data_IF_186051642794
#
_entry.id   IF_186051642794
#
_cell.length_a   1.000
_cell.length_b   1.000
_cell.length_c   1.000
_cell.angle_alpha   90.00
_cell.angle_beta   90.00
_cell.angle_gamma   90.00
#
_symmetry.space_group_name_H-M   'P 1'
#
loop_
_entity.id
_entity.type
_entity.pdbx_description
1 polymer ?
#
# COMPACT_ATOMS: atom_id res chain seq x y z
N UNK A 1 -9.49 -19.66 10.19
CA UNK A 1 -8.11 -19.73 9.48
C UNK A 1 -7.90 -19.68 8.27
N UNK A 2 -7.24 -18.85 7.45
CA UNK A 2 -6.48 -19.59 6.53
C UNK A 2 -4.69 -19.37 6.62
N UNK A 3 -3.76 -19.56 5.57
CA UNK A 3 -2.81 -19.40 5.71
C UNK A 3 -2.36 -18.46 4.63
N UNK A 4 -1.45 -17.71 4.32
CA UNK A 4 -1.36 -16.89 2.74
C UNK A 4 -0.55 -17.52 2.20
N UNK A 5 0.20 -18.76 2.33
CA UNK A 5 1.17 -19.27 1.87
C UNK A 5 0.80 -20.91 2.42
N UNK A 6 -0.22 -21.86 2.22
CA UNK A 6 -0.40 -23.24 2.71
C UNK A 6 0.16 -24.33 2.21
N UNK A 7 1.35 -24.09 1.07
CA UNK A 7 1.88 -24.88 0.42
C UNK A 7 3.37 -25.24 1.76
N UNK A 8 3.45 -23.69 2.37
CA UNK A 8 4.64 -23.71 3.22
C UNK A 8 4.55 -24.73 4.34
N UNK A 9 3.14 -25.05 4.42
CA UNK A 9 3.20 -26.25 5.66
C UNK A 9 3.46 -27.63 5.46
N UNK A 10 3.86 -27.55 4.13
CA UNK A 10 4.56 -29.26 3.70
C UNK A 10 6.15 -29.05 4.25
N UNK A 11 6.72 -27.92 4.39
CA UNK A 11 7.81 -27.94 5.18
C UNK A 11 8.17 -28.05 6.32
N UNK A 12 6.57 -28.33 7.00
CA UNK A 12 6.84 -29.03 8.69
C UNK A 12 6.76 -30.37 8.22
N UNK A 13 6.92 -31.09 8.01
CA UNK A 13 7.24 -32.88 7.47
C UNK A 13 8.52 -32.99 7.79
N UNK A 14 9.37 -32.25 7.21
CA UNK A 14 11.02 -32.48 7.46
C UNK A 14 11.15 -32.51 8.89
N UNK A 15 10.93 -31.24 9.73
CA UNK A 15 11.66 -31.41 10.92
C UNK A 15 10.89 -32.11 12.00
N UNK A 16 9.42 -32.43 11.42
CA UNK A 16 8.78 -33.61 12.46
C UNK A 16 9.39 -34.54 12.06
N UNK A 17 9.36 -35.50 10.73
CA UNK A 17 10.21 -36.50 10.48
C UNK A 17 11.60 -36.37 10.59
N UNK A 18 12.48 -35.83 11.47
CA UNK A 18 13.10 -35.61 12.05
C UNK A 18 13.12 -36.06 14.05
N UNK A 19 12.29 -35.31 14.03
CA UNK A 19 11.81 -35.14 15.70
C UNK A 19 11.49 -36.52 15.94
N UNK A 20 10.63 -37.20 15.05
CA UNK A 20 10.21 -38.85 15.10
C UNK A 20 11.19 -39.76 15.10
N UNK A 21 12.31 -39.23 13.66
CA UNK A 21 13.36 -40.18 13.89
C UNK A 21 14.24 -40.68 14.86
N UNK A 22 14.50 -38.68 15.59
CA UNK A 22 15.46 -38.80 16.72
C UNK A 22 14.64 -39.41 17.84
N UNK A 23 13.09 -39.56 17.71
CA UNK A 23 11.90 -40.29 18.98
C UNK A 23 12.24 -41.69 18.73
N UNK A 24 12.23 -42.10 17.53
CA UNK A 24 12.00 -43.90 17.37
C UNK A 24 13.50 -44.42 17.44
N UNK A 25 14.58 -43.62 17.16
CA UNK A 25 15.96 -44.17 17.35
C UNK A 25 15.97 -44.36 18.93
N UNK A 26 15.39 -43.43 19.55
CA UNK A 26 15.48 -43.61 21.23
C UNK A 26 15.24 -45.34 22.16
N UNK A 27 14.49 -45.81 20.84
CA UNK A 27 13.54 -46.98 21.57
C UNK A 27 14.60 -48.08 21.24
N UNK A 28 15.46 -47.91 20.22
CA UNK A 28 16.51 -48.70 19.88
C UNK A 28 18.05 -48.51 20.45
N UNK A 29 18.18 -47.16 20.83
CA UNK A 29 19.43 -46.89 21.41
C UNK A 29 19.50 -47.30 22.89
N UNK A 30 18.10 -47.14 23.62
CA UNK A 30 17.94 -47.78 24.74
C UNK A 30 18.60 -49.14 25.08
N UNK A 31 18.68 -50.31 24.31
CA UNK A 31 18.87 -51.54 24.10
C UNK A 31 20.04 -51.78 23.66
N UNK A 32 20.62 -51.26 22.80
CA UNK A 32 22.07 -51.32 21.81
C UNK A 32 23.74 -50.79 22.62
N UNK A 33 23.21 -51.62 23.77
CA UNK A 33 24.83 -51.67 24.68
C UNK A 33 26.03 -52.36 23.44
N UNK A 34 26.81 -51.52 22.63
CA UNK A 34 27.58 -52.08 22.26
C UNK A 34 29.40 -52.82 22.89
N UNK A 35 29.04 -53.58 23.96
CA UNK A 35 30.71 -54.20 24.20
C UNK A 35 31.52 -54.60 23.12
N UNK A 36 32.32 -53.81 22.75
CA UNK A 36 33.13 -54.80 21.58
C UNK A 36 34.47 -53.91 21.12
N UNK A 37 34.66 -52.75 21.40
CA UNK A 37 35.38 -52.16 21.14
C UNK A 37 36.45 -51.41 21.94
N UNK A 38 36.00 -51.40 23.56
CA UNK A 38 36.52 -51.18 24.56
C UNK A 38 37.16 -51.77 25.67
N UNK A 39 37.41 -53.15 25.44
CA UNK A 39 37.79 -54.03 26.13
C UNK A 39 39.49 -54.80 25.69
N UNK A 40 39.85 -54.11 25.02
CA UNK A 40 41.27 -54.92 24.60
C UNK A 40 42.52 -54.29 25.49
N UNK A 41 42.33 -53.17 26.15
CA UNK A 41 43.72 -52.26 26.44
C UNK A 41 43.39 -51.63 28.37
N UNK A 42 42.13 -51.88 29.08
CA UNK A 42 41.85 -50.81 29.79
C UNK A 42 41.27 -52.21 31.41
N UNK A 43 42.53 -52.52 32.24
CA UNK A 43 41.98 -53.51 33.06
C UNK A 43 41.64 -53.29 34.32
N UNK A 44 40.35 -54.09 34.62
CA UNK A 44 40.00 -53.65 36.16
C UNK A 44 39.52 -52.94 36.85
N UNK A 45 38.82 -52.07 35.29
CA UNK A 45 38.59 -50.03 35.93
C UNK A 45 37.29 -49.85 35.25
N UNK A 46 35.83 -50.46 35.54
CA UNK A 46 34.78 -50.40 34.95
C UNK A 46 34.39 -48.97 34.68
N UNK A 47 34.76 -48.05 34.21
CA UNK A 47 34.33 -46.33 34.11
C UNK A 47 33.12 -46.48 33.71
N UNK A 48 32.09 -46.20 34.57
CA UNK A 48 30.61 -45.82 33.98
C UNK A 48 30.69 -44.53 33.98
N UNK A 49 30.76 -43.82 32.76
CA UNK A 49 30.46 -42.80 32.29
C UNK A 49 29.42 -42.52 31.90
N UNK A 50 29.21 -41.85 32.89
CA UNK A 50 27.24 -42.03 33.25
C UNK A 50 26.69 -40.40 32.49
N UNK A 51 26.34 -40.51 31.46
CA UNK A 51 26.18 -39.64 30.48
C UNK A 51 25.28 -38.51 30.66
N UNK A 52 25.23 -37.92 31.50
CA UNK A 52 23.98 -36.63 31.70
C UNK A 52 24.22 -35.43 30.78
N UNK A 53 25.76 -35.45 30.29
CA UNK A 53 25.19 -34.43 28.66
C UNK A 53 24.92 -34.99 28.23
N UNK A 54 24.78 -36.29 27.51
CA UNK A 54 23.86 -37.10 26.33
C UNK A 54 22.30 -36.39 26.71
N UNK A 55 21.49 -37.00 27.88
CA UNK A 55 20.30 -36.35 27.72
C UNK A 55 20.35 -35.03 27.75
N UNK A 56 20.94 -33.84 28.10
CA UNK A 56 21.07 -32.85 28.28
C UNK A 56 21.25 -32.09 26.66
N UNK A 57 21.65 -32.58 25.92
CA UNK A 57 21.92 -32.36 24.33
C UNK A 57 20.78 -32.74 23.26
N UNK A 58 20.26 -33.81 23.91
CA UNK A 58 19.42 -34.42 23.43
C UNK A 58 18.18 -34.07 23.85
N UNK A 59 18.07 -33.26 25.13
CA UNK A 59 16.66 -32.03 25.26
C UNK A 59 17.09 -31.05 24.19
N UNK A 60 18.16 -30.44 24.37
CA UNK A 60 18.37 -29.27 23.15
C UNK A 60 17.81 -29.43 22.15
N UNK A 61 18.23 -30.29 21.34
CA UNK A 61 17.66 -30.61 20.01
C UNK A 61 16.12 -31.15 20.13
N UNK A 62 15.30 -31.31 20.73
CA UNK A 62 13.78 -31.29 21.06
C UNK A 62 13.49 -29.69 20.71
N UNK A 63 13.92 -29.32 21.42
CA UNK A 63 13.72 -28.02 21.78
C UNK A 63 13.89 -26.76 19.80
N UNK A 64 15.00 -27.19 20.03
CA UNK A 64 15.21 -26.87 18.49
C UNK A 64 14.36 -27.21 17.13
N UNK A 65 13.71 -28.54 17.07
CA UNK A 65 12.78 -28.96 16.13
C UNK A 65 11.26 -28.24 16.61
N UNK A 66 11.07 -28.48 17.90
CA UNK A 66 10.03 -28.04 17.45
C UNK A 66 9.76 -26.13 17.91
N UNK A 67 10.83 -25.38 17.67
CA UNK A 67 10.91 -24.50 17.85
C UNK A 67 10.74 -24.06 16.12
N UNK A 68 11.81 -25.00 15.55
CA UNK A 68 12.01 -24.62 13.82
C UNK A 68 10.29 -25.12 12.97
N UNK A 69 9.38 -25.94 14.45
CA UNK A 69 8.10 -26.22 13.08
C UNK A 69 7.00 -25.11 13.44
N UNK A 70 7.17 -24.28 14.26
CA UNK A 70 6.33 -22.87 15.33
C UNK A 70 7.21 -22.48 14.42
N UNK A 71 8.07 -21.98 14.10
CA UNK A 71 9.03 -21.46 12.72
C UNK A 71 8.50 -21.02 11.55
N UNK A 72 8.02 -22.14 10.86
CA UNK A 72 7.84 -22.81 9.71
C UNK A 72 5.91 -22.38 9.77
N UNK A 73 5.16 -22.45 10.80
CA UNK A 73 3.76 -22.10 10.95
C UNK A 73 3.83 -20.39 10.89
N UNK A 74 5.14 -19.97 11.39
CA UNK A 74 4.52 -18.43 11.66
C UNK A 74 4.70 -18.07 10.35
N UNK A 75 5.59 -18.57 9.43
CA UNK A 75 6.17 -18.31 7.89
C UNK A 75 5.12 -18.43 6.94
N UNK A 76 4.33 -19.45 7.24
CA UNK A 76 3.19 -19.51 6.75
C UNK A 76 2.06 -18.58 6.55
N UNK A 77 2.37 -17.72 7.41
CA UNK A 77 1.26 -16.42 7.70
C UNK A 77 -0.07 -17.30 8.12
N UNK A 78 -0.26 -17.04 9.37
CA UNK A 78 -1.61 -17.59 9.71
C UNK A 78 -2.60 -15.97 9.67
N UNK A 79 -3.50 -16.72 9.08
CA UNK A 79 -4.23 -15.23 8.95
C UNK A 79 -5.74 -15.31 10.02
N UNK A 80 -5.97 -14.43 10.39
CA UNK A 80 -7.75 -14.52 11.45
C UNK A 80 -8.04 -13.24 11.51
N UNK A 81 -9.45 -12.96 11.87
CA UNK A 81 -10.13 -11.80 12.10
C UNK A 81 -10.39 -10.85 10.96
N UNK A 82 -11.15 -10.45 10.01
CA UNK A 82 -11.34 -9.74 9.20
C UNK A 82 -10.86 -8.01 9.93
N UNK A 83 -10.27 -7.43 8.62
CA UNK A 83 -10.52 -5.63 9.01
C UNK A 83 -11.36 -5.53 7.54
N UNK A 84 -12.32 -4.85 8.28
CA UNK A 84 -13.16 -4.27 6.86
C UNK A 84 -12.67 -2.86 6.81
N UNK A 85 -11.36 -2.46 5.72
CA UNK A 85 -10.62 -1.49 5.87
C UNK A 85 -11.30 -0.97 4.54
N UNK A 86 -12.57 0.31 4.85
CA UNK A 86 -13.33 1.06 3.69
C UNK A 86 -12.76 1.36 2.45
N UNK A 87 -11.63 0.83 1.70
CA UNK A 87 -11.08 1.34 0.37
C UNK A 87 -12.13 2.03 -0.49
N UNK A 88 -12.27 3.06 -0.68
CA UNK A 88 -12.77 4.23 -1.17
C UNK A 88 -12.47 4.12 -2.51
N UNK A 89 -12.54 3.28 -2.88
CA UNK A 89 -12.23 2.76 -4.75
C UNK A 89 -13.48 2.83 -5.83
N UNK A 90 -13.95 4.03 -5.17
CA UNK A 90 -14.79 4.73 -6.74
C UNK A 90 -14.19 5.82 -6.69
N UNK A 91 -12.94 6.05 -7.22
CA UNK A 91 -12.12 7.59 -8.13
C UNK A 91 -13.29 7.49 -9.32
N UNK A 92 -13.97 8.89 -8.90
CA UNK A 92 -14.98 9.53 -9.50
C UNK A 92 -14.65 10.23 -11.19
N UNK A 93 -15.10 9.62 -12.20
CA UNK A 93 -14.56 10.46 -13.44
C UNK A 93 -15.60 11.82 -13.65
N UNK A 94 -14.89 12.88 -13.79
CA UNK A 94 -15.46 14.14 -13.71
C UNK A 94 -14.94 14.60 -15.32
N UNK A 95 -15.46 15.13 -16.02
CA UNK A 95 -15.08 15.32 -17.49
C UNK A 95 -15.50 16.71 -17.58
N UNK A 96 -14.64 18.07 -17.16
CA UNK A 96 -15.54 19.48 -17.27
C UNK A 96 -15.33 19.47 -18.74
N UNK A 97 -16.18 20.59 -19.42
CA UNK A 97 -16.53 20.80 -20.83
C UNK A 97 -16.79 22.07 -20.85
N UNK A 98 -15.86 22.97 -21.80
CA UNK A 98 -15.91 24.27 -21.75
C UNK A 98 -16.24 24.77 -23.04
N UNK A 99 -17.21 25.79 -23.30
CA UNK A 99 -17.44 26.64 -24.64
C UNK A 99 -16.94 27.47 -24.42
N UNK A 100 -16.19 27.47 -26.01
CA UNK A 100 -15.52 28.43 -26.09
C UNK A 100 -16.38 29.47 -27.39
N UNK A 101 -16.78 29.41 -27.82
CA UNK A 101 -17.98 29.97 -28.87
C UNK A 101 -17.84 31.47 -28.53
N UNK A 102 -18.10 32.39 -29.27
CA UNK A 102 -17.55 33.89 -29.42
C UNK A 102 -19.00 34.34 -28.56
N UNK A 103 -20.33 33.93 -28.35
CA UNK A 103 -20.97 34.76 -27.48
C UNK A 103 -20.72 34.04 -25.76
N UNK A 104 -19.82 33.35 -25.47
CA UNK A 104 -18.73 33.16 -24.26
C UNK A 104 -18.14 34.02 -24.06
N UNK A 105 -17.96 35.26 -24.98
CA UNK A 105 -17.51 36.92 -24.72
C UNK A 105 -18.08 38.00 -24.29
N UNK A 106 -19.47 36.98 -23.93
CA UNK A 106 -20.48 38.54 -23.81
C UNK A 106 -20.30 39.04 -22.03
N UNK A 107 -20.67 39.88 -21.87
CA UNK A 107 -20.32 40.57 -20.45
C UNK A 107 -21.87 40.99 -19.88
N UNK A 108 -22.53 40.22 -20.05
CA UNK A 108 -24.01 40.02 -19.09
C UNK A 108 -23.89 39.73 -18.01
N UNK A 109 -22.85 38.70 -17.75
CA UNK A 109 -22.60 37.94 -16.69
C UNK A 109 -20.87 38.65 -16.16
N UNK A 110 -20.57 39.37 -15.09
CA UNK A 110 -18.94 39.84 -15.43
C UNK A 110 -18.23 39.00 -14.80
N UNK A 111 -16.71 39.01 -15.14
CA UNK A 111 -16.21 40.28 -16.49
C UNK A 111 -16.69 39.88 -17.80
N UNK A 112 -16.66 38.63 -17.85
CA UNK A 112 -17.41 37.73 -19.07
C UNK A 112 -18.06 36.09 -18.77
N UNK A 113 -18.95 35.75 -19.69
CA UNK A 113 -19.45 34.22 -19.38
C UNK A 113 -18.13 33.60 -19.54
N UNK A 114 -17.14 33.64 -20.44
CA UNK A 114 -16.35 32.60 -20.73
C UNK A 114 -15.18 32.37 -18.89
N UNK A 115 -14.91 33.65 -18.90
CA UNK A 115 -14.00 33.63 -17.52
C UNK A 115 -15.03 33.75 -16.19
N UNK A 116 -16.75 33.42 -16.27
CA UNK A 116 -17.10 33.01 -15.34
C UNK A 116 -17.12 31.64 -15.19
N UNK A 117 -17.08 31.10 -16.57
CA UNK A 117 -16.81 29.54 -16.63
C UNK A 117 -15.79 29.28 -15.75
N UNK A 118 -14.48 29.86 -16.27
CA UNK A 118 -13.19 29.44 -15.89
C UNK A 118 -12.47 29.57 -14.01
N UNK A 119 -13.91 30.64 -13.52
CA UNK A 119 -13.89 31.34 -11.77
C UNK A 119 -14.71 29.76 -11.28
N UNK A 120 -15.89 29.30 -12.15
CA UNK A 120 -16.75 28.51 -11.09
C UNK A 120 -15.89 27.02 -11.41
N UNK A 121 -14.86 27.03 -12.66
CA UNK A 121 -13.76 25.22 -12.29
C UNK A 121 -12.88 25.32 -11.90
N UNK A 122 -11.90 26.32 -11.11
CA UNK A 122 -11.32 26.92 -10.36
C UNK A 122 -11.29 26.59 -8.75
N UNK A 123 -12.94 27.27 -8.79
CA UNK A 123 -13.52 26.83 -7.35
C UNK A 123 -14.47 25.47 -7.25
N UNK A 124 -14.28 24.75 -8.12
CA UNK A 124 -14.67 23.66 -8.10
C UNK A 124 -12.97 22.43 -7.54
N UNK A 125 -12.30 22.64 -8.91
CA UNK A 125 -10.78 21.78 -8.52
C UNK A 125 -10.41 22.03 -6.94
N UNK A 126 -10.80 23.16 -6.36
CA UNK A 126 -10.89 23.95 -5.08
C UNK A 126 -11.32 22.90 -4.16
N UNK A 127 -12.04 21.94 -4.26
CA UNK A 127 -13.30 21.24 -3.42
C UNK A 127 -13.43 19.82 -3.92
N UNK A 128 -12.45 18.91 -4.60
CA UNK A 128 -12.38 18.12 -5.39
C UNK A 128 -11.65 16.98 -4.59
N UNK A 129 -11.55 15.64 -3.58
CA UNK A 129 -10.91 15.46 -3.08
C UNK A 129 -10.63 13.55 -3.58
N UNK A 130 -9.50 13.01 -4.84
CA UNK A 130 -9.71 12.13 -4.89
C UNK A 130 -10.17 11.71 -6.22
N UNK A 131 -11.30 12.80 -6.90
CA UNK A 131 -11.98 12.23 -8.60
C UNK A 131 -10.85 12.72 -9.14
N UNK A 132 -11.01 11.73 -10.22
CA UNK A 132 -10.01 12.03 -11.81
C UNK A 132 -10.81 13.04 -12.47
N UNK A 133 -10.06 14.36 -12.80
CA UNK A 133 -10.87 15.54 -13.31
C UNK A 133 -10.10 15.43 -14.91
N UNK A 134 -10.79 15.62 -15.96
CA UNK A 134 -10.16 15.91 -17.74
C UNK A 134 -11.20 17.49 -17.71
N UNK A 135 -10.75 17.79 -18.80
CA UNK A 135 -10.72 19.10 -19.15
C UNK A 135 -11.49 18.95 -21.22
N UNK A 136 -12.04 19.51 -21.78
CA UNK A 136 -12.66 19.48 -22.84
C UNK A 136 -12.98 20.73 -23.02
N UNK A 137 -12.55 21.39 -24.33
CA UNK A 137 -13.23 22.22 -25.09
C UNK A 137 -13.69 22.73 -26.27
N UNK A 138 -15.05 23.36 -26.69
CA UNK A 138 -15.70 23.01 -27.52
C UNK A 138 -16.18 24.30 -28.17
N UNK A 139 -16.78 24.16 -29.64
CA UNK A 139 -16.93 25.23 -30.65
C UNK A 139 -17.58 24.68 -31.38
N UNK A 140 -17.61 25.19 -32.79
CA UNK A 140 -17.37 24.32 -33.79
C UNK A 140 -17.14 22.77 -33.99
N UNK A 141 -16.46 22.96 -33.19
CA UNK A 141 -15.47 21.17 -33.26
C UNK A 141 -15.13 21.43 -31.76
N UNK A 142 -14.44 20.11 -31.08
CA UNK A 142 -14.61 19.91 -29.74
C UNK A 142 -13.38 19.05 -29.62
N UNK A 143 -12.37 19.60 -28.47
CA UNK A 143 -11.23 18.31 -28.53
C UNK A 143 -10.51 18.40 -26.69
N UNK A 144 -10.21 17.12 -26.39
CA UNK A 144 -9.84 16.77 -25.06
C UNK A 144 -8.33 17.76 -24.94
N UNK A 145 -8.25 18.95 -24.22
CA UNK A 145 -7.53 19.73 -23.39
C UNK A 145 -6.64 19.17 -22.17
N UNK A 146 -7.39 18.22 -21.82
CA UNK A 146 -6.39 17.62 -20.30
C UNK A 146 -7.35 16.28 -20.20
N UNK A 147 -6.22 15.16 -21.02
CA UNK A 147 -6.83 13.32 -19.73
C UNK A 147 -7.76 13.32 -18.41
N UNK A 148 -8.65 12.82 -18.37
CA UNK A 148 -8.75 12.42 -16.60
C UNK A 148 -7.53 12.21 -15.68
N UNK A 149 -7.12 12.93 -15.21
CA UNK A 149 -5.89 12.65 -14.28
C UNK A 149 -6.57 12.80 -12.71
N UNK A 150 -5.81 12.98 -11.65
CA UNK A 150 -5.78 13.12 -10.05
C UNK A 150 -4.73 14.82 -9.87
N UNK A 151 -4.29 14.96 -10.85
CA UNK A 151 -3.55 16.43 -11.03
C UNK A 151 -4.32 17.69 -11.13
N UNK A 152 -4.73 18.51 -10.74
CA UNK A 152 -6.06 19.39 -10.65
C UNK A 152 -5.14 20.76 -10.92
N UNK A 153 -3.50 20.91 -10.66
CA UNK A 153 -2.69 22.14 -10.53
C UNK A 153 -2.45 22.03 -12.33
N UNK A 154 -1.99 21.08 -13.06
CA UNK A 154 -1.97 20.99 -14.03
C UNK A 154 -2.87 21.37 -14.89
N UNK A 155 -4.07 21.02 -14.74
CA UNK A 155 -5.57 21.39 -15.28
C UNK A 155 -5.90 23.08 -14.69
N UNK A 156 -5.36 23.84 -13.50
CA UNK A 156 -5.83 25.09 -13.60
C UNK A 156 -4.81 25.99 -13.99
N UNK A 157 -3.46 25.49 -14.43
CA UNK A 157 -2.54 26.32 -15.03
C UNK A 157 -3.09 26.23 -16.61
N UNK A 158 -3.77 25.95 -17.34
CA UNK A 158 -4.62 25.68 -18.32
C UNK A 158 -5.68 26.67 -18.26
N UNK A 159 -6.33 26.33 -17.45
CA UNK A 159 -8.24 27.20 -17.44
C UNK A 159 -7.66 29.36 -17.95
N UNK A 160 -6.59 29.73 -17.69
CA UNK A 160 -6.24 31.01 -17.92
C UNK A 160 -5.89 31.12 -19.27
N UNK A 161 -5.19 30.10 -19.92
CA UNK A 161 -5.29 29.82 -21.60
C UNK A 161 -6.47 30.09 -22.58
N UNK A 162 -7.24 29.62 -22.00
CA UNK A 162 -8.82 29.25 -22.96
C UNK A 162 -8.88 30.81 -23.26
N UNK A 163 -9.48 30.68 -24.20
CA UNK A 163 -9.79 31.95 -24.97
C UNK A 163 -10.76 31.43 -26.42
N UNK A 164 -11.48 32.28 -26.90
CA UNK A 164 -12.42 32.11 -28.34
C UNK A 164 -11.75 31.68 -29.56
N UNK A 165 -10.50 32.61 -29.40
CA UNK A 165 -9.85 32.23 -30.41
C UNK A 165 -8.81 31.26 -30.00
N UNK A 166 -8.71 30.26 -29.42
CA UNK A 166 -8.38 29.04 -28.70
C UNK A 166 -8.47 28.02 -29.60
N UNK A 167 -10.23 27.97 -30.69
CA UNK A 167 -10.43 27.05 -31.77
C UNK A 167 -10.51 27.47 -33.01
N UNK A 168 -10.12 26.43 -33.62
CA UNK A 168 -10.05 27.04 -35.17
C UNK A 168 -11.16 27.06 -35.81
N UNK A 169 -12.38 26.49 -35.81
CA UNK A 169 -14.11 26.76 -36.40
C UNK A 169 -15.13 27.53 -34.77
N UNK A 170 -15.63 28.41 -35.25
CA UNK A 170 -16.76 29.15 -34.32
C UNK A 170 -17.79 28.49 -34.38
N UNK A 171 -18.85 28.79 -33.75
CA UNK A 171 -20.43 28.25 -33.56
C UNK A 171 -20.25 27.24 -32.23
N UNK A 172 -20.95 26.38 -32.40
CA UNK A 172 -21.33 25.47 -30.64
C UNK A 172 -22.06 24.20 -31.40
N UNK A 173 -21.10 23.07 -31.30
CA UNK A 173 -21.26 21.57 -31.23
C UNK A 173 -21.75 20.95 -30.55
N UNK A 174 -23.06 20.67 -30.12
CA UNK A 174 -22.98 19.16 -28.84
C UNK A 174 -22.59 17.90 -29.13
N UNK A 175 -22.75 17.75 -30.85
CA UNK A 175 -22.41 16.50 -30.70
C UNK A 175 -20.89 16.05 -30.98
N UNK A 176 -20.01 17.27 -31.55
CA UNK A 176 -19.02 16.36 -31.62
C UNK A 176 -18.45 16.80 -29.82
N UNK A 177 -18.74 17.44 -29.06
CA UNK A 177 -18.67 17.29 -27.45
C UNK A 177 -19.13 16.24 -26.53
N UNK A 178 -20.36 15.50 -27.32
CA UNK A 178 -20.97 14.06 -26.63
C UNK A 178 -20.06 13.38 -27.06
N UNK A 179 -19.17 13.10 -28.23
CA UNK A 179 -19.20 11.79 -29.01
C UNK A 179 -17.47 11.66 -28.38
N UNK A 180 -16.46 13.39 -28.08
CA UNK A 180 -15.57 13.61 -27.73
C UNK A 180 -15.44 13.11 -25.99
N UNK A 181 -16.75 13.44 -25.24
CA UNK A 181 -16.84 12.66 -24.06
C UNK A 181 -16.72 11.40 -23.96
N UNK A 182 -17.77 10.40 -24.60
CA UNK A 182 -17.68 9.29 -25.15
C UNK A 182 -16.42 8.51 -25.10
N UNK A 183 -15.41 9.39 -25.44
CA UNK A 183 -13.85 8.32 -25.93
C UNK A 183 -12.55 9.20 -24.58
N UNK A 184 -13.27 10.15 -24.25
CA UNK A 184 -12.35 10.57 -22.85
C UNK A 184 -12.51 9.76 -21.77
N UNK A 185 -13.78 9.37 -21.39
CA UNK A 185 -13.89 8.98 -19.98
C UNK A 185 -14.03 6.61 -20.16
N UNK A 186 -12.66 6.66 -19.04
CA UNK A 186 -12.66 5.39 -19.40
C UNK A 186 -13.68 4.09 -19.23
N UNK A 187 -12.78 2.76 -20.13
CA UNK A 187 -14.23 2.14 -20.54
C UNK A 187 -14.67 1.31 -19.04
N UNK A 188 -13.94 1.27 -17.66
CA UNK A 188 -14.14 0.76 -16.66
C UNK A 188 -15.51 0.59 -15.76
N UNK A 189 -16.06 -0.12 -15.71
CA UNK A 189 -17.09 -0.51 -15.31
C UNK A 189 -18.08 -0.03 -13.66
N UNK A 190 -17.18 0.53 -13.18
CA UNK A 190 -17.17 1.01 -11.45
C UNK A 190 -16.30 2.45 -10.96
N UNK A 191 -16.73 3.32 -12.01
CA UNK A 191 -16.35 4.47 -11.64
C UNK A 191 -17.82 5.53 -11.99
N UNK A 192 -18.01 6.40 -11.12
CA UNK A 192 -19.01 7.11 -11.07
C UNK A 192 -19.01 8.33 -11.90
N UNK A 193 -19.67 8.08 -13.39
CA UNK A 193 -19.08 9.23 -14.38
C UNK A 193 -19.87 10.45 -14.45
N UNK A 194 -19.31 11.36 -14.71
CA UNK A 194 -20.20 12.99 -14.58
C UNK A 194 -19.50 13.97 -15.69
N UNK A 195 -20.59 14.10 -16.77
CA UNK A 195 -20.14 15.38 -17.73
C UNK A 195 -20.46 16.96 -17.17
N UNK A 196 -19.73 17.42 -17.15
CA UNK A 196 -20.05 18.65 -16.27
C UNK A 196 -19.96 20.12 -17.45
N UNK A 197 -21.08 20.67 -18.35
CA UNK A 197 -21.19 21.42 -19.60
C UNK A 197 -21.38 22.64 -19.15
N UNK A 198 -20.31 23.55 -19.32
CA UNK A 198 -20.99 24.68 -18.97
C UNK A 198 -20.47 25.63 -20.26
N UNK A 199 -21.78 26.19 -20.95
CA UNK A 199 -22.18 27.06 -22.07
C UNK A 199 -23.55 28.26 -21.75
N UNK A 200 -23.79 28.84 -22.60
CA UNK A 200 -24.81 29.51 -22.68
C UNK A 200 -25.91 28.94 -23.14
N UNK A 201 -25.89 27.27 -23.74
CA UNK A 201 -26.56 26.90 -24.86
C UNK A 201 -26.80 27.27 -25.63
N UNK A 202 -27.11 27.95 -26.94
CA UNK A 202 -27.35 28.11 -28.10
C UNK A 202 -26.46 27.31 -28.99
N UNK A 203 -27.43 26.38 -29.67
CA UNK A 203 -27.20 25.43 -30.24
C UNK A 203 -27.91 25.73 -32.23
N UNK A 204 -27.33 25.23 -32.70
CA UNK A 204 -27.07 25.37 -34.36
C UNK A 204 -28.37 24.47 -34.69
N UNK A 205 -27.95 22.80 -34.31
CA UNK A 205 -28.49 21.71 -34.65
C UNK A 205 -28.80 20.96 -33.49
N UNK A 206 -29.84 19.90 -33.60
CA UNK A 206 -30.35 18.83 -32.91
C UNK A 206 -29.26 17.77 -32.76
N UNK A 207 -28.55 17.19 -33.65
CA UNK A 207 -27.83 16.14 -34.24
C UNK A 207 -27.07 15.54 -32.58
N UNK A 208 -26.85 16.44 -31.87
CA UNK A 208 -26.48 15.52 -30.07
C UNK A 208 -27.72 14.93 -29.91
N UNK A 209 -28.53 14.88 -30.09
CA UNK A 209 -29.75 13.87 -29.51
C UNK A 209 -29.36 12.54 -29.85
N UNK A 210 -28.79 11.97 -31.09
CA UNK A 210 -28.45 10.92 -31.08
C UNK A 210 -27.26 9.85 -30.17
N UNK A 211 -26.45 11.39 -30.02
CA UNK A 211 -25.22 10.49 -28.76
C UNK A 211 -26.07 10.38 -27.42
N UNK A 212 -27.09 10.91 -26.90
CA UNK A 212 -27.64 10.97 -25.79
C UNK A 212 -27.86 9.25 -25.58
N UNK A 213 -27.86 8.17 -25.98
CA UNK A 213 -28.35 7.02 -25.82
C UNK A 213 -27.15 6.73 -25.10
N UNK A 214 -25.85 6.92 -26.35
CA UNK A 214 -24.43 6.08 -25.73
C UNK A 214 -24.34 6.81 -24.60
N UNK A 215 -24.14 7.84 -24.02
CA UNK A 215 -24.18 8.61 -22.47
C UNK A 215 -25.15 7.68 -21.81
N UNK A 216 -26.42 7.33 -21.95
CA UNK A 216 -27.55 6.70 -20.83
C UNK A 216 -27.05 5.26 -20.80
N UNK A 217 -26.29 4.22 -22.02
CA UNK A 217 -25.54 3.15 -22.01
C UNK A 217 -24.41 3.07 -21.01
N UNK A 218 -23.43 4.16 -21.54
CA UNK A 218 -22.68 4.24 -20.21
C UNK A 218 -22.17 4.68 -18.92
N UNK A 219 -23.53 4.96 -18.27
CA UNK A 219 -24.53 5.78 -16.66
C UNK A 219 -23.85 7.28 -16.76
N UNK A 220 -23.05 8.01 -17.83
CA UNK A 220 -22.62 8.97 -18.45
C UNK A 220 -23.90 10.09 -17.81
N UNK A 221 -23.32 10.84 -16.35
CA UNK A 221 -24.79 11.98 -15.75
C UNK A 221 -24.05 13.28 -16.19
N UNK A 222 -24.94 13.95 -16.81
CA UNK A 222 -24.52 15.66 -17.59
C UNK A 222 -25.13 16.62 -16.22
N UNK A 223 -23.89 16.91 -15.54
CA UNK A 223 -24.58 18.10 -15.09
C UNK A 223 -24.43 19.66 -15.88
N UNK A 224 -25.19 20.22 -16.37
CA UNK A 224 -25.70 21.56 -17.39
C UNK A 224 -25.69 22.54 -16.49
N UNK A 225 -24.92 23.61 -16.82
CA UNK A 225 -24.44 25.04 -16.16
C UNK A 225 -24.75 26.17 -17.19
N UNK A 226 -25.70 26.64 -17.01
CA UNK A 226 -26.14 27.55 -17.67
C UNK A 226 -25.41 28.66 -17.68
N UNK A 227 -24.81 29.84 -18.57
CA UNK A 227 -24.05 30.63 -18.33
C UNK A 227 -24.54 31.99 -19.19
N UNK A 228 -25.39 32.60 -18.67
CA UNK A 228 -25.91 34.14 -19.77
C UNK A 228 -26.83 34.55 -19.00
N UNK A 229 -27.79 35.47 -19.88
CA UNK A 229 -28.96 36.13 -19.30
C UNK A 229 -29.95 35.93 -20.34
N UNK A 230 -31.32 35.37 -20.07
CA UNK A 230 -32.22 35.50 -21.09
C UNK A 230 -32.93 36.74 -21.66
N UNK A 231 -32.07 37.76 -21.42
CA UNK A 231 -32.34 39.26 -21.98
C UNK A 231 -31.19 39.11 -23.05
N UNK A 232 -29.93 38.44 -23.04
CA UNK A 232 -28.94 38.43 -23.70
C UNK A 232 -28.05 39.58 -23.93
N UNK A 233 -26.79 39.98 -24.31
CA UNK A 233 -26.22 40.98 -24.61
C UNK A 233 -25.50 40.99 -26.31
N UNK A 234 -24.69 41.89 -27.09
CA UNK A 234 -24.22 41.52 -27.75
C UNK A 234 -22.90 41.27 -27.79
N UNK A 235 -22.61 40.92 -28.90
CA UNK A 235 -21.30 39.92 -28.61
C UNK A 235 -19.99 41.15 -29.08
N UNK A 236 -18.66 41.17 -28.09
CA UNK A 236 -18.16 42.22 -28.23
C UNK A 236 -16.68 41.55 -29.49
N UNK A 237 -16.26 42.39 -30.47
CA UNK A 237 -15.38 41.91 -31.50
C UNK A 237 -13.86 42.53 -30.60
N UNK A 238 -14.07 42.06 -29.45
CA UNK A 238 -12.39 42.82 -29.23
C UNK A 238 -12.09 43.76 -29.35
N UNK A 239 -12.47 44.90 -30.37
CA UNK A 239 -11.75 45.98 -30.50
C UNK A 239 -12.79 47.36 -30.04
N UNK A 240 -13.75 46.95 -29.12
CA UNK A 240 -14.77 47.95 -28.63
C UNK A 240 -16.06 48.24 -29.81
N UNK A 241 -16.05 47.02 -30.96
CA UNK A 241 -17.26 47.16 -31.60
C UNK A 241 -17.87 45.72 -31.30
N UNK A 242 -19.23 45.50 -32.04
CA UNK A 242 -19.70 44.02 -31.25
C UNK A 242 -19.70 43.34 -32.92
N UNK A 243 -19.53 42.21 -32.98
CA UNK A 243 -19.50 41.62 -33.75
C UNK A 243 -21.05 41.48 -35.11
N UNK A 244 -21.39 41.60 -36.25
CA UNK A 244 -22.17 41.69 -37.01
C UNK A 244 -22.85 40.38 -37.69
N UNK A 245 -23.39 40.14 -38.34
CA UNK A 245 -24.26 39.18 -39.00
C UNK A 245 -23.66 39.50 -40.69
N UNK A 246 -24.07 38.90 -41.54
CA UNK A 246 -23.42 38.73 -42.92
C UNK A 246 -24.74 40.31 -43.63
N UNK A 247 -25.71 40.78 -42.69
CA UNK A 247 -26.16 41.55 -43.38
C UNK A 247 -25.95 42.73 -42.47
N UNK A 248 -25.12 43.01 -42.05
CA UNK A 248 -24.54 43.89 -41.10
C UNK A 248 -24.97 44.24 -39.82
N UNK A 249 -26.29 43.76 -39.18
CA UNK A 249 -26.94 43.89 -38.26
C UNK A 249 -26.72 43.32 -36.90
N UNK A 250 -25.88 43.66 -35.77
CA UNK A 250 -25.12 43.58 -34.34
C UNK A 250 -25.84 41.92 -33.91
N UNK A 251 -24.79 40.80 -33.86
CA UNK A 251 -25.86 40.04 -33.08
C UNK A 251 -25.37 39.95 -31.48
N UNK A 252 -27.15 39.61 -31.30
CA UNK A 252 -27.29 39.40 -29.60
C UNK A 252 -27.76 38.32 -29.31
N UNK A 253 -26.43 37.66 -28.29
CA UNK A 253 -26.90 36.09 -27.41
C UNK A 253 -27.40 36.08 -26.52
N UNK A 254 -27.93 35.10 -25.97
CA UNK A 254 -28.93 34.96 -25.07
C UNK A 254 -28.67 33.34 -24.20
N UNK A 255 -29.23 33.39 -23.41
CA UNK A 255 -29.02 32.20 -22.40
C UNK A 255 -30.24 31.40 -23.27
N UNK A 256 -29.82 29.69 -23.84
CA UNK A 256 -31.10 29.08 -24.15
C UNK A 256 -30.81 27.99 -23.39
N UNK A 257 -31.78 28.28 -22.26
CA UNK A 257 -31.44 26.90 -21.08
C UNK A 257 -32.13 25.40 -21.44
N UNK A 258 -33.11 25.52 -22.75
CA UNK A 258 -33.72 24.21 -23.24
C UNK A 258 -32.83 23.10 -23.66
N UNK A 259 -32.20 23.45 -24.40
CA UNK A 259 -31.02 22.40 -24.94
C UNK A 259 -30.41 21.26 -23.45
N UNK A 260 -29.77 22.25 -22.68
CA UNK A 260 -28.94 21.97 -21.51
C UNK A 260 -29.84 21.36 -20.70
N UNK A 261 -31.61 21.93 -20.38
CA UNK A 261 -32.39 21.04 -19.34
C UNK A 261 -32.51 19.45 -20.30
N UNK A 262 -32.65 19.59 -21.27
CA UNK A 262 -32.83 18.19 -22.32
C UNK A 262 -32.06 17.32 -22.04
N UNK A 263 -30.14 18.11 -22.03
CA UNK A 263 -29.42 17.03 -21.83
C UNK A 263 -29.78 16.53 -20.44
N UNK A 264 -29.73 17.42 -19.81
CA UNK A 264 -29.30 17.06 -18.01
C UNK A 264 -30.28 16.11 -17.75
N UNK A 265 -31.48 16.22 -18.18
CA UNK A 265 -32.69 15.32 -17.88
C UNK A 265 -32.79 14.15 -18.81
N UNK A 266 -32.37 14.04 -19.77
CA UNK A 266 -32.23 12.78 -20.87
C UNK A 266 -30.96 12.09 -20.18
N UNK A 267 -29.95 12.39 -19.13
CA UNK A 267 -28.66 11.67 -18.70
C UNK A 267 -29.14 11.12 -16.95
N UNK A 268 -30.24 12.12 -16.55
CA UNK A 268 -30.17 11.73 -15.37
C UNK A 268 -29.46 12.88 -14.14
N UNK A 269 -28.90 13.96 -15.17
CA UNK A 269 -28.54 14.57 -14.23
C UNK A 269 -29.03 15.68 -13.98
N UNK A 270 -28.77 17.06 -13.50
CA UNK A 270 -28.91 17.88 -13.38
C UNK A 270 -28.16 19.80 -13.77
N UNK A 271 -29.92 20.40 -14.46
CA UNK A 271 -29.66 21.85 -14.81
C UNK A 271 -29.35 22.84 -13.71
N UNK A 272 -28.57 23.86 -13.83
CA UNK A 272 -28.70 25.24 -13.02
C UNK A 272 -28.33 26.33 -14.09
N UNK A 273 -29.22 27.41 -13.96
CA UNK A 273 -28.24 28.59 -14.26
C UNK A 273 -27.25 29.44 -13.62
N UNK A 274 -25.87 28.93 -14.11
CA UNK A 274 -25.08 29.75 -13.25
C UNK A 274 -24.49 31.26 -13.46
N UNK A 275 -25.21 32.47 -13.71
CA UNK A 275 -25.27 33.49 -13.35
C UNK A 275 -25.21 34.13 -12.06
N UNK A 276 -25.88 33.16 -11.20
CA UNK A 276 -25.83 33.12 -9.44
C UNK A 276 -24.27 32.73 -9.11
N UNK A 277 -24.17 32.46 -7.90
CA UNK A 277 -23.29 31.94 -7.08
C UNK A 277 -23.84 30.20 -6.72
N UNK A 278 -23.21 29.46 -7.48
CA UNK A 278 -23.59 27.90 -7.27
C UNK A 278 -22.24 27.30 -6.55
N UNK A 279 -22.57 26.34 -5.31
CA UNK A 279 -21.91 25.01 -4.52
C UNK A 279 -21.55 24.07 -5.80
N UNK A 280 -21.15 24.45 -6.56
CA UNK A 280 -20.91 22.94 -7.88
C UNK A 280 -20.44 21.73 -7.27
N UNK A 281 -19.38 21.51 -6.10
CA UNK A 281 -19.27 19.99 -5.52
C UNK A 281 -20.47 20.23 -4.67
N UNK A 282 -21.40 20.40 -3.89
CA UNK A 282 -22.70 20.14 -3.23
C UNK A 282 -23.42 19.54 -4.15
N UNK A 283 -23.72 20.13 -5.30
CA UNK A 283 -24.44 19.77 -6.73
C UNK A 283 -24.15 18.55 -6.95
N UNK A 284 -22.88 18.16 -7.14
CA UNK A 284 -22.23 17.18 -7.48
C UNK A 284 -22.32 16.17 -6.38
N UNK A 285 -22.17 16.21 -5.66
CA UNK A 285 -22.40 15.36 -4.56
C UNK A 285 -23.94 14.89 -4.25
N UNK A 286 -24.89 15.69 -4.35
CA UNK A 286 -26.21 15.72 -4.41
C UNK A 286 -26.80 15.28 -5.56
N UNK A 287 -26.08 15.00 -6.67
CA UNK A 287 -26.42 13.86 -7.98
C UNK A 287 -25.86 12.62 -7.35
N UNK A 288 -24.68 12.64 -7.01
CA UNK A 288 -24.09 11.46 -6.48
C UNK A 288 -25.09 10.43 -5.48
N UNK A 289 -25.58 11.23 -4.33
CA UNK A 289 -26.47 10.96 -3.32
C UNK A 289 -27.64 10.10 -3.77
N UNK A 290 -28.42 10.62 -5.14
CA UNK A 290 -29.12 10.38 -5.83
C UNK A 290 -29.33 8.91 -6.65
N UNK A 291 -28.17 9.21 -7.23
CA UNK A 291 -27.63 7.96 -7.91
C UNK A 291 -27.45 6.75 -7.14
N UNK A 292 -26.52 6.81 -6.38
CA UNK A 292 -25.98 5.90 -5.20
C UNK A 292 -26.95 5.16 -4.43
N UNK A 293 -28.63 5.02 -4.53
CA UNK A 293 -29.58 4.52 -3.85
C UNK A 293 -30.12 3.36 -5.29
N UNK A 294 -29.63 3.21 -5.82
CA UNK A 294 -29.86 1.95 -6.84
C UNK A 294 -28.25 1.10 -6.30
N UNK A 295 -27.38 1.50 -6.48
CA UNK A 295 -26.06 0.49 -6.37
C UNK A 295 -25.07 0.12 -5.29
N UNK A 296 -25.45 -0.25 -4.19
CA UNK A 296 -24.68 -0.37 -3.24
C UNK A 296 -24.19 -1.89 -3.41
N UNK A 297 -23.02 -1.75 -4.29
CA UNK A 297 -22.00 -3.27 -5.02
C UNK A 297 -20.86 -2.62 -3.78
N UNK A 298 -21.12 -2.95 -2.61
CA UNK A 298 -19.84 -2.75 -1.08
C UNK A 298 -18.86 -4.03 -2.08
N UNK A 299 -18.11 -3.31 -2.96
CA UNK A 299 -16.49 -4.30 -3.03
C UNK A 299 -15.70 -4.32 -1.54
N UNK A 300 -16.25 -4.93 -0.74
CA UNK A 300 -15.76 -5.78 0.72
C UNK A 300 -14.29 -6.41 0.33
N UNK A 301 -13.26 -5.88 -0.26
CA UNK A 301 -12.01 -6.36 0.09
C UNK A 301 -10.87 -6.82 0.85
N UNK A 302 -11.97 -7.96 1.67
CA UNK A 302 -11.42 -8.37 3.00
C UNK A 302 -10.01 -8.90 2.90
N UNK A 303 -9.08 -7.69 3.91
CA UNK A 303 -8.58 -7.88 4.08
C UNK A 303 -7.86 -8.61 5.92
N UNK A 304 -7.42 -9.80 5.52
CA UNK A 304 -7.56 -10.68 6.27
C UNK A 304 -6.52 -10.23 7.38
N UNK A 305 -6.35 -10.48 8.54
CA UNK A 305 -5.03 -9.65 9.63
C UNK A 305 -4.07 -10.77 9.68
N UNK A 306 -2.90 -10.77 9.31
CA UNK A 306 -1.40 -11.59 9.57
C UNK A 306 -1.38 -11.62 11.50
N UNK A 307 -1.55 -12.51 11.78
CA UNK A 307 -1.19 -12.91 12.92
C UNK A 307 -0.31 -13.88 13.69
N UNK A 308 1.25 -13.93 12.20
CA UNK A 308 2.15 -14.75 12.39
C UNK A 308 2.56 -14.29 14.01
N UNK A 309 2.99 -13.49 14.63
CA UNK A 309 3.25 -13.05 15.76
C UNK A 309 3.48 -14.19 16.68
N UNK A 310 1.98 -14.60 17.09
CA UNK A 310 1.28 -15.73 17.75
C UNK A 310 2.27 -16.93 17.35
N UNK A 311 2.20 -17.74 16.30
CA UNK A 311 3.15 -18.49 15.86
C UNK A 311 4.60 -18.32 16.39
N UNK A 312 5.31 -16.85 16.40
CA UNK A 312 6.56 -16.64 16.42
C UNK A 312 7.14 -16.43 17.35
N UNK A 313 6.69 -15.83 18.44
CA UNK A 313 6.64 -16.25 19.82
C UNK A 313 6.96 -17.19 20.37
N UNK A 314 6.29 -18.37 20.27
CA UNK A 314 6.87 -19.53 21.06
C UNK A 314 7.72 -20.36 19.92
N UNK A 315 8.14 -20.41 18.60
CA UNK A 315 8.95 -20.74 18.33
C UNK A 315 10.18 -19.96 18.50
N UNK A 316 10.35 -18.45 18.75
CA UNK A 316 11.68 -17.94 19.14
C UNK A 316 12.20 -18.16 20.67
N UNK A 317 10.90 -18.47 21.58
CA UNK A 317 10.92 -19.16 22.67
C UNK A 317 11.80 -20.45 23.19
N UNK A 318 11.34 -21.47 22.12
CA UNK A 318 11.78 -22.89 21.81
C UNK A 318 12.94 -22.29 21.25
N UNK A 319 13.72 -22.14 20.29
CA UNK A 319 14.60 -21.55 20.01
C UNK A 319 16.07 -21.12 21.01
N UNK A 320 15.69 -20.11 21.46
CA UNK A 320 16.19 -19.83 22.65
C UNK A 320 16.84 -20.68 23.83
N UNK A 321 15.42 -21.83 24.20
CA UNK A 321 15.66 -22.83 24.91
C UNK A 321 16.63 -23.98 24.06
N UNK A 322 16.56 -24.11 23.49
CA UNK A 322 17.83 -24.79 22.56
C UNK A 322 19.31 -24.17 22.78
N UNK A 323 19.15 -23.00 22.35
CA UNK A 323 20.52 -22.42 22.32
C UNK A 323 21.73 -22.38 24.06
N UNK A 324 20.61 -21.95 24.94
CA UNK A 324 20.88 -22.15 26.29
C UNK A 324 21.52 -23.45 27.16
N UNK A 325 20.06 -24.42 26.25
CA UNK A 325 20.90 -25.91 26.62
C UNK A 325 21.83 -26.37 26.05
N UNK A 326 21.97 -26.23 24.75
CA UNK A 326 23.56 -26.65 24.02
C UNK A 326 24.40 -25.66 24.77
N UNK A 327 24.52 -24.76 24.89
CA UNK A 327 25.68 -23.99 25.26
C UNK A 327 25.91 -23.97 26.72
N UNK A 328 26.64 -24.35 27.64
CA UNK A 328 26.71 -24.43 28.96
C UNK A 328 27.42 -23.44 28.67
N UNK A 329 27.75 -22.14 29.50
CA UNK A 329 28.54 -21.11 30.51
C UNK A 329 29.35 -20.71 31.08
N UNK A 330 29.13 -22.01 31.98
CA UNK A 330 29.95 -22.93 32.53
C UNK A 330 30.67 -23.94 32.60
N UNK A 331 31.66 -24.19 32.43
CA UNK A 331 32.54 -25.43 32.85
C UNK A 331 32.39 -26.02 34.28
N UNK A 332 31.57 -27.45 34.41
CA UNK A 332 31.81 -27.30 35.99
C UNK A 332 32.87 -28.02 36.30
N UNK A 333 34.09 -28.03 37.39
CA UNK A 333 34.68 -28.39 38.07
C UNK A 333 34.51 -30.23 38.16
N UNK A 334 35.15 -31.08 37.57
CA UNK A 334 34.96 -32.71 38.06
C UNK A 334 35.81 -33.11 39.36
N UNK A 335 34.83 -33.26 40.44
CA UNK A 335 35.54 -33.88 41.95
C UNK A 335 35.95 -35.10 41.31
N UNK A 336 36.86 -35.14 40.74
CA UNK A 336 38.15 -36.59 41.21
C UNK A 336 38.27 -37.13 42.62
N UNK A 337 37.14 -37.65 42.95
CA UNK A 337 37.44 -38.42 44.38
C UNK A 337 38.29 -39.68 43.85
N UNK A 338 39.74 -39.24 43.89
CA UNK A 338 40.87 -40.57 44.34
C UNK A 338 40.66 -41.64 45.44
N UNK A 339 40.36 -43.10 44.49
CA UNK A 339 40.65 -43.95 45.77
C UNK A 339 41.64 -44.01 46.97
N UNK A 340 40.93 -44.02 48.21
CA UNK A 340 41.81 -43.77 49.16
C UNK A 340 43.02 -45.22 48.46
N UNK A 341 44.31 -44.83 48.36
CA UNK A 341 45.55 -45.93 48.20
C UNK A 341 45.99 -46.20 49.78
N UNK A 342 46.06 -47.27 49.58
CA UNK A 342 46.53 -47.87 51.88
C UNK A 342 47.69 -47.74 51.81
N UNK A 343 48.18 -46.29 52.32
CA UNK A 343 49.67 -45.86 52.64
C UNK A 343 50.15 -46.40 53.98
N UNK A 344 49.74 -47.57 54.14
CA UNK A 344 50.32 -48.66 55.32
C UNK A 344 52.26 -49.17 54.33
N UNK A 345 52.06 -49.05 53.37
CA UNK A 345 53.49 -49.73 52.88
C UNK A 345 54.25 -48.83 52.46
N UNK A 346 54.33 -47.59 52.69
CA UNK A 346 55.24 -46.68 52.39
C UNK A 346 56.09 -45.67 53.27
N UNK A 347 55.84 -46.00 54.19
CA UNK A 347 55.94 -45.07 55.73
C UNK A 347 57.49 -45.38 56.29
N UNK A 348 58.65 -46.33 55.67
CA UNK A 348 59.80 -46.85 56.56
C UNK A 348 61.25 -46.32 56.19
N UNK A 349 60.96 -45.56 54.76
CA UNK A 349 62.33 -45.07 54.34
C UNK A 349 62.84 -43.37 54.61
N UNK A 350 62.07 -42.60 54.61
CA UNK A 350 62.01 -41.14 54.59
C UNK A 350 62.38 -40.66 56.22
N UNK A 351 62.58 -41.47 57.01
CA UNK A 351 63.09 -40.83 58.61
C UNK A 351 64.33 -40.95 59.21
N UNK A 352 65.18 -41.08 58.72
CA UNK A 352 66.12 -40.77 59.08
C UNK A 352 67.63 -39.97 58.52
N UNK A 353 67.02 -38.22 58.57
CA UNK A 353 67.99 -37.32 57.99
C UNK A 353 68.55 -37.09 59.42
N UNK A 354 70.00 -36.61 58.78
CA UNK A 354 71.20 -35.65 59.46
C UNK A 354 72.06 -36.88 60.25
N UNK A 355 73.53 -36.98 59.14
CA UNK A 355 74.68 -36.70 59.75
C UNK A 355 75.63 -35.99 58.22
N UNK A 356 76.89 -35.76 58.60
CA UNK A 356 78.26 -35.24 57.61
C UNK A 356 77.15 -34.56 56.31
N UNK A 357 77.78 -33.04 56.90
CA UNK A 357 78.31 -32.40 55.80
C UNK A 357 79.78 -32.45 54.59
N UNK A 358 80.20 -30.93 54.61
CA UNK A 358 80.09 -29.86 53.89
C UNK A 358 80.32 -29.75 52.57
N UNK A 359 80.77 -28.55 51.82
CA UNK A 359 80.72 -27.63 51.26
C UNK A 359 81.03 -27.26 49.76
N UNK A 360 80.31 -26.34 49.23
CA UNK A 360 80.70 -25.05 48.32
C UNK A 360 79.52 -24.76 47.40
N UNK A 361 78.84 -23.82 47.17
CA UNK A 361 79.60 -21.89 47.19
C UNK A 361 79.67 -21.58 45.92
N UNK A 362 79.09 -20.84 45.02
CA UNK A 362 78.38 -19.22 45.32
C UNK A 362 78.25 -18.53 44.26
N UNK A 363 77.00 -17.91 44.35
CA UNK A 363 76.81 -16.77 43.81
C UNK A 363 76.84 -16.40 42.61
N UNK A 364 75.91 -15.42 41.97
CA UNK A 364 74.81 -14.23 42.80
C UNK A 364 73.88 -13.72 41.39
N UNK A 365 72.74 -13.10 41.61
CA UNK A 365 72.55 -12.08 41.25
C UNK A 365 72.11 -11.67 39.60
N UNK A 366 70.90 -10.61 39.18
CA UNK A 366 70.15 -10.36 39.75
C UNK A 366 68.36 -10.30 39.67
N UNK A 367 67.40 -9.95 40.29
CA UNK A 367 66.40 -9.38 40.17
C UNK A 367 65.87 -8.07 41.10
N UNK A 368 64.94 -7.16 41.00
CA UNK A 368 63.26 -7.37 40.21
C UNK A 368 63.17 -6.37 39.60
N UNK A 369 61.72 -6.25 39.29
CA UNK A 369 60.37 -6.51 39.15
C UNK A 369 59.11 -5.90 39.06
N UNK A 370 57.82 -6.24 39.24
CA UNK A 370 56.44 -5.20 38.86
C UNK A 370 56.48 -4.61 37.83
N UNK A 371 55.35 -4.52 36.89
CA UNK A 371 53.87 -3.83 37.28
C UNK A 371 52.52 -4.40 36.19
N UNK A 372 52.11 -3.60 36.80
CA UNK A 372 50.31 -3.33 35.78
C UNK A 372 49.96 -4.09 34.40
N UNK A 373 49.10 -4.62 34.49
CA UNK A 373 47.44 -3.81 33.82
C UNK A 373 48.02 -3.32 32.48
N UNK A 374 47.21 -3.58 31.25
CA UNK A 374 46.14 -3.17 30.83
C UNK A 374 45.93 -2.64 29.75
N UNK A 375 44.86 -3.11 28.45
CA UNK A 375 44.37 -2.61 27.70
C UNK A 375 45.20 -2.59 26.12
N UNK A 376 44.58 -2.24 24.79
CA UNK A 376 44.90 -2.38 23.63
C UNK A 376 44.75 -3.48 22.73
N UNK A 377 43.33 -3.71 21.77
CA UNK A 377 42.68 -2.93 21.51
C UNK A 377 41.19 -3.58 21.09
#
# INVERSE_FOLDING_TARGET
MSFAWPHLLLLVILPAGFLLWELFHRVKAGTAFHPKILEGEAGSGTLHLRGTGAKRRQRARIWLWLGLMFAVVALARPQWGRIEEPVFDQSREILITVDLSRSMLVQDIKPSRLDRAKLLISSLLEKLEGERVGLIVFSGTAFLQSPLSADYEILREFLPALDADYMPEGGTNYRALLDTALEAFSASSSADRFLITLSDGETTDETWKESLRALQERNIRAICLGIGTAAGAMIPDGTGAFVKDERGAVVLSRLESTTLQELAKSTQGVYRDASGWIDLAGLINETVETGRKGEFVEKNTVRLVERYQWALAPALVCLLLSFWLEFPVRPRPRDLKLAGANLAGLGFIAALSVLSSPPLNAAANTTPELSTLGKIV
#
